data_IF_495398059373
#
_entry.id   IF_495398059373
#
_cell.length_a   1.000
_cell.length_b   1.000
_cell.length_c   1.000
_cell.angle_alpha   90.00
_cell.angle_beta   90.00
_cell.angle_gamma   90.00
#
_symmetry.space_group_name_H-M   'P 1'
#
loop_
_entity.id
_entity.type
_entity.pdbx_description
1 polymer ?
#
# COMPACT_ATOMS: atom_id res chain seq x y z
N UNK A 1 -7.30 15.49 23.30
CA UNK A 1 -7.65 13.87 22.77
C UNK A 1 -6.24 13.60 22.01
N UNK A 2 -6.10 12.66 21.44
CA UNK A 2 -5.16 11.99 20.22
C UNK A 2 -6.63 11.71 19.27
N UNK A 3 -6.37 11.91 17.96
CA UNK A 3 -7.13 11.69 16.91
C UNK A 3 -7.94 10.07 17.20
N UNK A 4 -7.11 9.19 17.76
CA UNK A 4 -7.46 7.66 17.84
C UNK A 4 -8.37 8.02 19.05
N UNK A 5 -8.16 8.60 20.00
CA UNK A 5 -8.90 8.59 21.52
C UNK A 5 -10.32 9.50 21.35
N UNK A 6 -10.36 10.36 20.23
CA UNK A 6 -11.65 10.90 19.53
C UNK A 6 -12.38 9.74 18.90
N UNK A 7 -11.96 9.21 18.41
CA UNK A 7 -12.74 7.93 17.14
C UNK A 7 -13.22 6.92 18.31
N UNK A 8 -12.35 6.71 19.18
CA UNK A 8 -12.67 6.05 20.39
C UNK A 8 -14.34 6.21 21.44
N UNK A 9 -13.80 7.47 21.19
CA UNK A 9 -14.94 8.58 21.97
C UNK A 9 -16.32 8.57 21.58
N UNK A 10 -16.31 8.54 20.21
CA UNK A 10 -17.24 8.73 19.19
C UNK A 10 -17.88 7.00 18.77
N UNK A 11 -17.20 6.50 19.21
CA UNK A 11 -17.41 5.13 18.77
C UNK A 11 -17.46 4.58 17.39
N UNK A 12 -16.76 5.23 16.80
CA UNK A 12 -16.91 5.37 15.35
C UNK A 12 -15.40 4.73 14.52
N UNK A 13 -14.02 4.15 15.53
CA UNK A 13 -12.82 3.66 15.34
C UNK A 13 -13.01 2.51 14.31
N UNK A 14 -13.85 1.38 13.85
CA UNK A 14 -14.10 0.73 13.16
C UNK A 14 -14.62 1.09 11.55
N UNK A 15 -14.64 2.81 11.67
CA UNK A 15 -15.00 3.13 10.47
C UNK A 15 -14.92 4.35 9.94
N UNK A 16 -13.23 4.34 10.76
CA UNK A 16 -12.16 5.02 9.89
C UNK A 16 -10.80 4.31 9.82
N UNK A 17 -10.37 4.38 8.56
CA UNK A 17 -9.00 3.86 8.52
C UNK A 17 -7.81 5.16 8.27
N UNK A 18 -6.67 5.09 8.33
CA UNK A 18 -6.09 6.19 8.43
C UNK A 18 -4.92 5.53 7.49
N UNK A 19 -4.00 6.04 6.63
CA UNK A 19 -3.22 5.09 5.37
C UNK A 19 -2.17 6.07 4.98
N UNK A 20 -0.89 6.06 4.25
CA UNK A 20 -0.22 6.22 3.59
C UNK A 20 -0.41 6.64 2.50
N UNK A 21 -0.14 7.58 1.68
CA UNK A 21 0.15 7.37 -0.27
C UNK A 21 1.49 8.54 -0.46
N UNK A 22 1.97 7.60 -1.32
CA UNK A 22 3.24 8.50 -2.45
C UNK A 22 3.38 8.77 -3.79
N UNK A 23 3.60 9.77 -4.38
CA UNK A 23 3.89 9.29 -5.65
C UNK A 23 4.62 8.76 -6.66
N UNK A 24 6.07 8.34 -5.44
CA UNK A 24 7.02 7.96 -5.65
C UNK A 24 7.93 7.41 -4.34
N UNK A 25 8.44 6.55 -4.95
CA UNK A 25 9.64 6.04 -3.61
C UNK A 25 11.17 6.74 -4.10
N UNK A 26 12.59 6.66 -3.40
CA UNK A 26 13.57 6.70 -3.27
C UNK A 26 14.51 5.51 -3.50
N UNK A 27 15.29 6.04 -4.44
CA UNK A 27 16.34 5.05 -5.08
C UNK A 27 17.12 4.91 -3.10
N UNK A 28 17.81 3.16 -3.47
CA UNK A 28 18.77 2.90 -2.53
C UNK A 28 20.19 3.35 -2.63
N UNK A 29 20.58 3.81 -4.54
CA UNK A 29 21.73 4.43 -4.34
C UNK A 29 21.37 5.88 -4.03
N UNK A 30 22.72 6.67 -3.88
CA UNK A 30 23.14 7.95 -3.87
C UNK A 30 23.33 8.67 -5.24
N UNK A 31 22.78 10.07 -5.68
CA UNK A 31 22.91 10.70 -6.68
C UNK A 31 24.29 11.63 -6.34
N UNK A 32 24.69 11.46 -5.48
CA UNK A 32 26.18 12.55 -4.91
C UNK A 32 25.13 13.74 -4.14
N UNK A 33 24.36 14.09 -3.91
CA UNK A 33 22.99 14.85 -3.44
C UNK A 33 22.03 14.51 -2.43
N UNK A 34 21.58 13.12 -2.37
CA UNK A 34 20.33 12.88 -1.50
C UNK A 34 20.62 11.75 -2.38
N UNK A 35 19.31 11.07 -3.39
CA UNK A 35 18.43 9.89 -3.56
C UNK A 35 17.66 10.60 -4.80
N UNK A 36 17.24 10.00 -5.85
CA UNK A 36 16.51 10.15 -6.78
C UNK A 36 15.03 9.56 -6.94
N UNK A 37 14.32 9.43 -7.48
CA UNK A 37 12.86 8.88 -8.09
C UNK A 37 13.01 7.18 -8.04
N UNK A 38 12.07 6.90 -7.05
CA UNK A 38 11.96 4.93 -7.42
C UNK A 38 10.90 4.83 -7.00
N UNK A 39 10.34 3.13 -7.09
CA UNK A 39 8.70 2.98 -7.34
C UNK A 39 8.53 1.81 -5.54
N UNK A 40 9.12 0.89 -5.20
CA UNK A 40 9.15 0.55 -4.10
C UNK A 40 9.86 1.20 -3.07
N UNK A 41 8.08 1.25 -2.12
CA UNK A 41 8.39 2.31 -0.68
C UNK A 41 7.35 1.16 0.62
N UNK A 42 7.51 1.61 1.31
CA UNK A 42 6.11 1.15 2.53
C UNK A 42 5.15 1.98 2.63
N UNK A 43 3.83 1.53 3.02
CA UNK A 43 2.85 2.20 3.31
C UNK A 43 2.33 1.89 4.66
N UNK A 44 1.83 2.41 5.43
CA UNK A 44 1.22 2.25 6.92
C UNK A 44 -0.42 2.47 6.53
N UNK A 45 -0.87 1.32 7.47
CA UNK A 45 -2.45 1.60 7.11
C UNK A 45 -2.78 0.79 8.56
N UNK A 46 -3.69 1.89 9.25
CA UNK A 46 -3.83 2.16 10.68
C UNK A 46 -5.47 2.09 11.12
N UNK A 47 -6.03 1.58 12.17
CA UNK A 47 -7.51 1.30 12.37
C UNK A 47 -8.00 0.06 12.53
N UNK A 48 -9.00 -0.16 13.34
CA UNK A 48 -9.68 -1.00 14.49
C UNK A 48 -10.06 -2.54 13.29
N UNK A 49 -10.48 -1.84 11.67
CA UNK A 49 -10.68 -2.25 10.86
C UNK A 49 -9.67 -2.77 9.87
N UNK A 50 -8.80 -2.50 10.35
CA UNK A 50 -7.46 -3.34 9.95
C UNK A 50 -6.95 -4.33 10.77
N UNK A 51 -6.11 -5.51 9.42
CA UNK A 51 -5.91 -7.11 10.24
C UNK A 51 -4.19 -6.39 10.55
N UNK A 52 -4.14 -5.43 12.06
CA UNK A 52 -2.08 -4.96 12.13
C UNK A 52 -1.66 -5.70 12.98
N UNK A 53 -0.53 -5.41 12.61
CA UNK A 53 0.78 -6.17 13.31
C UNK A 53 1.32 -6.88 12.79
N UNK A 54 1.33 -6.82 11.29
CA UNK A 54 1.52 -7.68 10.17
C UNK A 54 2.14 -7.07 8.70
N UNK A 55 3.19 -7.03 8.52
CA UNK A 55 3.85 -6.81 7.06
C UNK A 55 3.08 -7.19 6.24
N UNK A 56 2.01 -6.63 5.24
CA UNK A 56 1.60 -7.10 3.89
C UNK A 56 2.29 -7.00 3.02
N UNK A 57 2.37 -8.27 1.86
CA UNK A 57 3.34 -8.32 0.95
C UNK A 57 4.81 -8.92 0.97
N UNK A 58 5.38 -8.92 0.57
CA UNK A 58 6.88 -9.94 -0.13
C UNK A 58 7.81 -8.83 0.31
N UNK A 59 8.48 -8.96 1.34
CA UNK A 59 9.84 -8.24 1.45
C UNK A 59 10.61 -8.51 1.21
N UNK A 60 11.83 -7.72 -0.09
CA UNK A 60 13.14 -8.37 -0.58
C UNK A 60 13.80 -9.11 0.14
N UNK A 61 14.38 -9.79 -0.23
CA UNK A 61 15.33 -11.06 -0.04
C UNK A 61 16.42 -10.56 -0.11
N UNK A 62 16.73 -9.32 -0.69
CA UNK A 62 18.38 -8.35 -0.34
C UNK A 62 18.09 -7.06 -0.99
N UNK A 63 18.49 -5.87 -0.41
CA UNK A 63 18.58 -4.49 -0.58
C UNK A 63 19.85 -4.44 -1.47
N UNK A 64 20.50 -5.39 -1.32
CA UNK A 64 21.91 -4.85 -2.55
C UNK A 64 21.70 -4.34 -3.58
N UNK A 65 22.60 -3.43 -4.05
CA UNK A 65 22.27 -3.20 -5.69
C UNK A 65 22.18 -4.19 -6.54
N UNK A 66 21.67 -4.25 -7.67
CA UNK A 66 21.81 -5.31 -8.73
C UNK A 66 20.91 -6.52 -7.96
N UNK A 67 20.38 -6.64 -7.11
CA UNK A 67 19.21 -7.50 -6.91
C UNK A 67 18.06 -7.80 -7.85
N UNK A 68 17.47 -9.19 -7.96
CA UNK A 68 16.27 -9.30 -8.89
C UNK A 68 15.03 -8.07 -9.23
N UNK A 69 14.74 -7.35 -8.02
CA UNK A 69 13.86 -6.18 -8.18
C UNK A 69 14.32 -4.90 -8.33
N UNK A 70 15.93 -4.72 -8.47
CA UNK A 70 16.77 -3.57 -8.80
C UNK A 70 16.57 -3.54 -10.27
N UNK A 71 15.38 -2.30 -10.92
CA UNK A 71 15.75 -2.31 -12.45
C UNK A 71 16.91 -0.89 -12.59
N UNK A 72 17.63 -1.02 -12.08
CA UNK A 72 19.06 -0.14 -11.61
C UNK A 72 18.82 0.71 -10.95
N UNK A 73 20.00 1.39 -10.21
CA UNK A 73 20.37 2.47 -9.49
C UNK A 73 19.60 2.29 -8.21
N UNK A 74 19.34 0.97 -8.06
CA UNK A 74 18.86 0.79 -6.56
C UNK A 74 17.14 1.08 -6.66
N UNK A 75 16.48 1.14 -7.98
CA UNK A 75 15.34 1.42 -8.12
C UNK A 75 14.56 -0.24 -8.06
N UNK A 76 13.90 -0.07 -6.75
CA UNK A 76 13.26 -1.39 -6.11
C UNK A 76 11.71 -1.85 -7.28
N UNK A 77 11.53 -2.47 -7.89
CA UNK A 77 9.95 -2.94 -7.89
C UNK A 77 9.74 -3.36 -7.02
N UNK A 78 8.24 -3.32 -6.40
CA UNK A 78 7.00 -3.35 -5.27
C UNK A 78 6.81 -4.97 -5.76
N UNK A 79 6.56 -6.04 -5.09
CA UNK A 79 6.34 -6.83 -4.80
C UNK A 79 4.56 -7.07 -4.95
N UNK A 80 3.87 -6.04 -4.49
CA UNK A 80 2.43 -5.52 -4.50
C UNK A 80 2.36 -4.46 -5.32
N UNK A 81 1.16 -4.59 -5.58
CA UNK A 81 0.91 -3.50 -6.52
C UNK A 81 0.31 -2.35 -5.65
N UNK A 82 0.40 -0.84 -5.66
CA UNK A 82 -0.23 0.08 -5.14
C UNK A 82 -2.19 0.03 -5.98
N UNK A 83 -2.43 -0.39 -7.42
CA UNK A 83 -3.61 -1.05 -7.43
C UNK A 83 -4.35 -1.47 -6.25
N UNK A 84 -3.99 -2.76 -6.02
CA UNK A 84 -4.43 -3.93 -4.95
C UNK A 84 -4.53 -2.93 -3.76
N UNK A 85 -3.07 -2.68 -3.36
CA UNK A 85 -3.78 -1.44 -2.04
C UNK A 85 -4.91 -0.49 -2.34
N UNK A 86 -4.83 0.41 -2.86
CA UNK A 86 -5.91 0.97 -3.18
C UNK A 86 -7.33 0.16 -3.44
N UNK A 87 -7.40 -0.62 -3.83
CA UNK A 87 -8.70 -1.50 -4.12
C UNK A 87 -9.15 -1.92 -2.80
N UNK A 88 -8.14 -2.50 -2.23
CA UNK A 88 -9.07 -3.24 -0.99
C UNK A 88 -9.25 -1.98 0.22
N UNK A 89 -8.79 -0.76 -0.12
CA UNK A 89 -8.94 0.25 0.94
C UNK A 89 -10.69 0.93 -0.13
N UNK A 90 -10.90 0.71 -1.28
CA UNK A 90 -12.09 0.99 -1.60
C UNK A 90 -13.32 0.59 -1.62
N UNK A 91 -12.98 -1.01 -2.03
CA UNK A 91 -13.92 -2.13 -1.52
C UNK A 91 -14.74 -1.95 0.10
N UNK A 92 -13.56 -2.00 0.89
CA UNK A 92 -13.94 -1.75 2.30
C UNK A 92 -14.51 -0.01 2.59
N UNK A 93 -14.27 1.03 2.06
CA UNK A 93 -14.96 1.98 1.84
C UNK A 93 -16.62 2.10 1.37
N UNK A 94 -16.97 0.87 0.64
CA UNK A 94 -18.00 0.43 -0.03
C UNK A 94 -18.32 0.49 -1.82
N UNK A 95 -16.97 0.74 -2.53
CA UNK A 95 -16.69 0.52 -3.83
C UNK A 95 -17.23 -1.29 -4.03
N UNK A 96 -18.33 -1.45 -5.41
CA UNK A 96 -18.29 -2.41 -5.85
C UNK A 96 -16.53 -3.25 -6.66
N UNK A 97 -16.45 -4.64 -7.29
CA UNK A 97 -16.25 -5.04 -7.68
C UNK A 97 -16.26 -4.49 -9.32
N UNK A 98 -17.17 -3.58 -9.75
CA UNK A 98 -17.31 -3.53 -10.97
C UNK A 98 -16.89 -1.97 -10.98
N UNK A 99 -16.81 -1.21 -9.83
CA UNK A 99 -16.46 0.35 -9.94
C UNK A 99 -15.04 -0.14 -9.97
N UNK A 100 -14.17 -1.11 -9.90
CA UNK A 100 -12.40 -1.01 -9.78
C UNK A 100 -11.65 -0.56 -11.20
N UNK A 101 -12.25 -0.89 -11.94
CA UNK A 101 -11.77 -0.70 -13.11
C UNK A 101 -11.92 0.63 -13.46
N UNK A 102 -12.82 1.74 -12.76
CA UNK A 102 -13.16 2.63 -12.88
C UNK A 102 -12.22 3.86 -12.12
N UNK A 103 -12.28 3.35 -11.35
CA UNK A 103 -10.89 3.97 -9.87
C UNK A 103 -9.65 3.45 -10.37
N UNK A 104 -9.76 2.22 -10.83
CA UNK A 104 -8.11 2.16 -10.73
C UNK A 104 -7.58 1.34 -11.91
N UNK A 105 -7.76 2.05 -13.43
CA UNK A 105 -7.70 1.71 -14.43
C UNK A 105 -6.35 0.22 -14.52
N UNK A 106 -5.28 0.36 -13.73
CA UNK A 106 -4.77 -1.04 -14.20
C UNK A 106 -4.99 -1.93 -13.26
N UNK A 107 -6.02 -1.91 -12.22
CA UNK A 107 -6.12 -3.44 -11.39
C UNK A 107 -6.34 -4.44 -12.07
N UNK A 108 -6.88 -4.93 -12.87
CA UNK A 108 -6.78 -5.82 -14.16
C UNK A 108 -5.94 -7.13 -14.17
N UNK A 109 -4.80 -6.11 -13.82
CA UNK A 109 -3.34 -6.54 -14.29
C UNK A 109 -2.98 -7.62 -12.72
N UNK A 110 -3.84 -6.82 -11.80
CA UNK A 110 -2.93 -7.29 -10.65
C UNK A 110 -3.99 -8.54 -9.17
N UNK A 111 -5.18 -7.96 -9.85
CA UNK A 111 -6.11 -8.56 -9.02
C UNK A 111 -7.61 -8.74 -9.93
N UNK A 112 -8.20 -10.19 -9.86
CA UNK A 112 -9.10 -10.94 -10.52
C UNK A 112 -10.84 -10.75 -10.32
N UNK A 113 -10.85 -10.01 -8.94
CA UNK A 113 -12.37 -9.62 -8.51
C UNK A 113 -12.84 -10.56 -7.41
N UNK A 114 -12.60 -11.24 -7.29
CA UNK A 114 -12.47 -12.45 -6.14
C UNK A 114 -11.52 -12.55 -5.23
N UNK A 115 -12.14 -12.62 -3.63
CA UNK A 115 -11.54 -12.45 -2.54
C UNK A 115 -11.30 -10.93 -2.45
N UNK A 116 -10.06 -11.38 -1.29
CA UNK A 116 -9.71 -9.69 -0.57
C UNK A 116 -8.14 -9.24 -1.56
N UNK A 117 -8.15 -8.32 -2.05
CA UNK A 117 -6.66 -8.10 -3.09
C UNK A 117 -5.77 -7.82 -2.38
N UNK A 118 -5.53 -7.49 -0.80
CA UNK A 118 -4.26 -7.97 -0.07
C UNK A 118 -4.81 -9.10 0.71
N UNK A 119 -6.12 -8.04 1.66
CA UNK A 119 -6.37 -9.19 2.93
C UNK A 119 -6.31 -8.28 3.96
N UNK A 120 -5.82 -7.18 4.27
CA UNK A 120 -5.34 -6.55 5.42
C UNK A 120 -6.48 -5.61 6.27
N UNK A 121 -8.32 -5.64 5.30
CA UNK A 121 -8.99 -5.35 5.97
C UNK A 121 -9.72 -6.22 6.67
N UNK A 122 -10.32 -5.93 8.04
CA UNK A 122 -10.97 -7.14 8.66
C UNK A 122 -11.96 -7.77 8.02
#
# INVERSE_FOLDING_TARGET
ASLYDALVELGVQNDVVIFTMSDFARTLSSNGKGSDHAWGGNHMIIGDSVRGGRIWGDYPTSLALGNPLDTGRGRLIPTTSVDEYAAELALWYGATNSDLDTILPNIRNFYGGSGSPIGFMA
#
